data_IF_134761993010
#
_entry.id   IF_134761993010
#
_cell.length_a   1.000
_cell.length_b   1.000
_cell.length_c   1.000
_cell.angle_alpha   90.00
_cell.angle_beta   90.00
_cell.angle_gamma   90.00
#
_symmetry.space_group_name_H-M   'P 1'
#
loop_
_entity.id
_entity.type
_entity.pdbx_description
1 polymer ?
#
# COMPACT_ATOMS: atom_id res chain seq x y z
N UNK A 1 10.84 -10.94 -8.21
CA UNK A 1 9.82 -11.69 -7.10
C UNK A 1 10.64 -11.41 -5.51
N UNK A 2 9.86 -10.85 -5.06
CA UNK A 2 10.76 -10.57 -3.59
C UNK A 2 10.93 -12.17 -2.84
N UNK A 3 12.11 -11.61 -1.98
CA UNK A 3 12.59 -12.94 -1.50
C UNK A 3 12.54 -12.80 0.42
N UNK A 4 12.37 -11.30 0.50
CA UNK A 4 12.58 -10.99 2.01
C UNK A 4 10.83 -11.25 2.94
N UNK A 5 11.40 -12.14 3.92
CA UNK A 5 10.31 -13.08 4.55
C UNK A 5 10.99 -12.44 6.15
N UNK A 6 10.15 -11.79 6.95
CA UNK A 6 10.52 -11.32 8.03
C UNK A 6 10.34 -12.40 9.46
N UNK A 7 11.03 -12.79 10.58
CA UNK A 7 11.23 -13.33 10.95
C UNK A 7 11.15 -12.66 12.76
N UNK A 8 10.22 -13.31 13.61
CA UNK A 8 9.95 -13.28 15.02
C UNK A 8 10.82 -14.96 15.51
N UNK A 9 11.03 -14.77 16.95
CA UNK A 9 11.55 -16.21 17.75
C UNK A 9 10.68 -17.38 17.33
N UNK A 10 9.39 -17.44 17.29
CA UNK A 10 8.60 -18.22 16.53
C UNK A 10 7.99 -18.35 15.70
N UNK A 11 7.89 -16.70 14.84
CA UNK A 11 7.62 -16.83 13.10
C UNK A 11 8.07 -16.19 12.60
N UNK A 12 7.74 -16.69 11.23
CA UNK A 12 8.47 -16.49 9.77
C UNK A 12 6.99 -16.23 8.47
N UNK A 13 6.96 -14.73 8.28
CA UNK A 13 6.05 -14.71 7.62
C UNK A 13 6.50 -13.90 6.34
N UNK A 14 5.44 -13.99 5.23
CA UNK A 14 5.49 -13.06 3.90
C UNK A 14 4.32 -12.27 3.62
N UNK A 15 4.09 -11.11 4.39
CA UNK A 15 2.97 -10.69 3.87
C UNK A 15 2.78 -9.53 2.79
N UNK A 16 2.19 -10.31 1.79
CA UNK A 16 2.72 -9.04 0.23
C UNK A 16 0.83 -9.34 0.09
N UNK A 17 0.48 -7.86 -0.32
CA UNK A 17 -0.81 -7.65 -0.11
C UNK A 17 -0.64 -6.66 -1.62
N UNK A 18 -1.87 -6.91 -2.27
CA UNK A 18 -2.45 -6.12 -3.60
C UNK A 18 -3.41 -4.75 -3.26
N UNK A 19 -3.04 -4.15 -2.81
CA UNK A 19 -3.72 -2.62 -2.07
C UNK A 19 -4.66 -2.00 -2.93
N UNK A 20 -5.66 -1.80 -3.61
CA UNK A 20 -6.15 -0.85 -4.66
C UNK A 20 -6.71 0.09 -4.03
N UNK A 21 -6.80 1.49 -4.03
CA UNK A 21 -8.03 2.42 -3.47
C UNK A 21 -8.22 2.92 -5.17
N UNK A 22 -9.35 3.08 -5.08
CA UNK A 22 -10.45 3.47 -5.94
C UNK A 22 -11.45 4.93 -5.06
N UNK A 23 -11.79 6.09 -6.33
CA UNK A 23 -12.12 7.49 -5.72
C UNK A 23 -14.04 6.82 -5.88
N UNK A 24 -14.15 7.64 -5.41
CA UNK A 24 -15.80 7.88 -5.05
C UNK A 24 -15.88 8.39 -6.69
N UNK A 25 -17.07 7.68 -7.23
CA UNK A 25 -17.32 8.13 -8.63
C UNK A 25 -16.24 8.14 -9.67
N UNK A 26 -15.14 7.61 -9.45
CA UNK A 26 -13.26 7.22 -10.19
C UNK A 26 -13.16 8.57 -10.56
N UNK A 27 -13.42 9.95 -9.96
CA UNK A 27 -12.84 11.00 -9.93
C UNK A 27 -11.31 10.86 -10.13
N UNK A 28 -10.91 11.64 -11.05
CA UNK A 28 -8.93 11.91 -11.08
C UNK A 28 -8.74 13.00 -9.86
N UNK A 29 -9.32 13.27 -8.60
CA UNK A 29 -8.89 14.07 -7.72
C UNK A 29 -7.57 13.41 -6.37
N UNK A 30 -7.16 12.16 -7.56
CA UNK A 30 -6.09 11.26 -6.58
C UNK A 30 -4.90 12.02 -7.47
N UNK A 31 -4.29 12.39 -8.42
CA UNK A 31 -3.76 12.84 -9.17
C UNK A 31 -3.33 14.30 -8.91
N UNK A 32 -4.21 15.09 -8.34
CA UNK A 32 -3.61 16.62 -8.37
C UNK A 32 -3.62 17.04 -6.78
N UNK A 33 -4.65 17.53 -5.99
CA UNK A 33 -4.65 17.57 -5.01
C UNK A 33 -4.00 16.80 -3.44
N UNK A 34 -4.31 15.28 -3.27
CA UNK A 34 -4.44 14.44 -2.54
C UNK A 34 -3.24 13.80 -2.88
N UNK A 35 -2.36 13.85 -3.83
CA UNK A 35 -1.44 12.64 -4.05
C UNK A 35 -0.55 12.94 -3.01
N UNK A 36 -0.33 13.59 -2.62
CA UNK A 36 1.04 13.95 -1.44
C UNK A 36 0.60 13.51 -0.05
N UNK A 37 -0.01 14.08 0.21
CA UNK A 37 -1.23 13.54 1.10
C UNK A 37 -1.30 11.65 1.53
N UNK A 38 -1.56 11.14 -0.14
CA UNK A 38 -1.75 9.71 0.23
C UNK A 38 -0.31 9.00 0.29
N UNK A 39 0.81 9.53 -0.17
CA UNK A 39 1.98 9.21 -0.14
C UNK A 39 2.57 9.11 1.35
N UNK A 40 1.97 9.74 1.74
CA UNK A 40 3.03 10.61 3.26
C UNK A 40 2.35 9.92 4.62
N UNK A 41 1.79 9.35 4.04
CA UNK A 41 0.19 7.86 4.83
C UNK A 41 0.92 6.47 4.97
N UNK A 42 1.35 6.55 3.60
CA UNK A 42 2.05 5.01 3.10
C UNK A 42 2.63 4.66 3.64
#
# INVERSE_FOLDING_TARGET
MAKTSYSLSHTKWMCKYHIVFTPKYRRKAIYYKVRSDLIDII
#
